data_IF_447030924536
#
_entry.id   IF_447030924536
#
_cell.length_a   1.000
_cell.length_b   1.000
_cell.length_c   1.000
_cell.angle_alpha   90.00
_cell.angle_beta   90.00
_cell.angle_gamma   90.00
#
_symmetry.space_group_name_H-M   'P 1'
#
loop_
_entity.id
_entity.type
_entity.pdbx_description
1 polymer ?
#
# COMPACT_ATOMS: atom_id res chain seq x y z
N UNK A 1 14.41 13.33 -24.89
CA UNK A 1 13.89 11.77 -24.60
C UNK A 1 12.71 11.69 -24.08
N UNK A 2 12.10 11.60 -24.98
CA UNK A 2 10.08 10.96 -24.57
C UNK A 2 9.56 10.27 -23.86
N UNK A 3 9.78 10.26 -22.80
CA UNK A 3 9.14 9.27 -21.72
C UNK A 3 8.15 8.95 -22.28
N UNK A 4 8.28 7.07 -21.88
CA UNK A 4 7.03 6.43 -22.40
C UNK A 4 5.83 6.56 -21.73
N UNK A 5 4.83 7.22 -22.26
CA UNK A 5 3.44 7.01 -21.74
C UNK A 5 2.70 5.66 -21.78
N UNK A 6 2.50 5.28 -19.91
CA UNK A 6 2.32 4.06 -19.67
C UNK A 6 0.64 4.27 -19.73
N UNK A 7 0.44 3.67 -20.03
CA UNK A 7 -1.12 3.28 -20.06
C UNK A 7 -1.96 3.05 -18.96
N UNK A 8 -3.12 3.54 -18.31
CA UNK A 8 -3.44 4.20 -17.45
C UNK A 8 -3.91 2.86 -16.59
N UNK A 9 -4.12 1.65 -17.69
CA UNK A 9 -3.86 0.06 -17.01
C UNK A 9 -2.78 -0.34 -16.07
N UNK A 10 -1.93 0.11 -16.78
CA UNK A 10 -0.41 0.05 -16.56
C UNK A 10 0.18 0.71 -15.27
N UNK A 11 -0.21 1.74 -15.16
CA UNK A 11 -0.13 2.95 -13.92
C UNK A 11 -0.95 2.61 -12.77
N UNK A 12 -2.14 1.84 -12.85
CA UNK A 12 -2.87 1.15 -11.71
C UNK A 12 -2.44 -0.30 -12.01
N UNK A 13 -2.23 -0.68 -12.36
CA UNK A 13 -1.31 -2.33 -12.03
C UNK A 13 0.07 -2.00 -11.14
N UNK A 14 0.65 -1.01 -11.44
CA UNK A 14 2.11 -0.54 -10.99
C UNK A 14 1.52 -0.19 -9.54
N UNK A 15 0.84 1.13 -9.01
CA UNK A 15 -0.28 1.27 -7.74
C UNK A 15 -0.01 0.68 -7.05
N UNK A 16 -1.44 -0.95 -7.94
CA UNK A 16 -1.44 -1.82 -6.87
C UNK A 16 -0.55 -2.70 -6.00
N UNK A 17 0.33 -2.62 -6.76
CA UNK A 17 1.28 -3.68 -6.50
C UNK A 17 2.39 -2.92 -5.44
N UNK A 18 2.78 -1.73 -6.03
CA UNK A 18 3.33 -0.87 -5.31
C UNK A 18 2.42 -0.08 -3.62
N UNK A 19 1.69 0.68 -4.12
CA UNK A 19 1.00 1.63 -2.79
C UNK A 19 0.28 0.29 -1.54
N UNK A 20 0.28 -1.20 -1.22
CA UNK A 20 -0.10 -1.67 -0.47
C UNK A 20 1.15 -1.77 0.18
N UNK A 21 2.38 -1.93 -0.18
CA UNK A 21 3.63 -2.11 0.53
C UNK A 21 4.13 -1.04 0.77
N UNK A 22 3.74 0.19 0.21
CA UNK A 22 4.51 1.61 0.73
C UNK A 22 4.10 2.11 2.24
N UNK A 23 2.42 1.49 2.03
CA UNK A 23 1.43 2.13 2.92
C UNK A 23 1.92 0.81 4.10
N UNK A 24 2.04 -0.57 3.83
CA UNK A 24 2.66 -1.30 5.40
C UNK A 24 3.73 -0.65 6.15
N UNK A 25 5.00 -0.01 5.13
CA UNK A 25 6.21 0.78 6.24
C UNK A 25 5.82 1.39 6.68
N UNK A 26 5.04 2.72 6.20
CA UNK A 26 4.19 3.63 6.28
C UNK A 26 3.62 3.21 7.71
N UNK A 27 2.80 2.35 7.98
CA UNK A 27 1.81 2.22 9.28
C UNK A 27 2.86 1.26 10.01
N UNK A 28 3.85 0.41 9.79
CA UNK A 28 4.88 -0.15 10.60
C UNK A 28 5.38 0.63 11.48
N UNK A 29 6.30 1.65 10.78
CA UNK A 29 6.55 2.79 10.94
C UNK A 29 6.28 3.87 12.08
N UNK A 30 4.80 4.17 11.64
CA UNK A 30 4.03 5.17 12.46
C UNK A 30 3.82 4.46 13.82
N UNK A 31 3.24 3.24 13.99
CA UNK A 31 2.82 2.18 14.98
C UNK A 31 4.16 2.08 15.79
N UNK A 32 5.22 1.62 15.33
CA UNK A 32 6.20 2.16 15.95
C UNK A 32 6.49 3.16 17.07
N UNK A 33 6.87 4.22 16.04
CA UNK A 33 7.28 5.66 16.77
C UNK A 33 5.71 5.91 18.12
N UNK A 34 4.67 5.29 17.78
CA UNK A 34 3.32 5.50 18.77
C UNK A 34 3.63 4.88 19.92
N UNK A 35 4.32 3.70 19.90
CA UNK A 35 3.92 2.54 20.80
C UNK A 35 5.27 2.93 21.80
N UNK A 36 6.66 3.74 21.13
CA UNK A 36 7.70 4.44 21.83
C UNK A 36 6.84 5.24 22.72
N UNK A 37 6.39 5.79 21.73
CA UNK A 37 5.91 7.64 23.06
C UNK A 37 4.38 6.90 23.92
N UNK A 38 4.26 5.77 23.65
CA UNK A 38 2.68 4.99 24.51
C UNK A 38 3.61 4.57 26.03
N UNK A 39 4.50 4.00 25.58
CA UNK A 39 5.52 2.87 26.71
C UNK A 39 6.29 4.04 27.50
N UNK A 40 6.70 5.48 27.17
CA UNK A 40 7.38 6.58 27.98
C UNK A 40 5.98 7.61 28.56
N UNK A 41 4.64 7.15 28.13
CA UNK A 41 3.65 7.76 29.24
C UNK A 41 3.36 7.13 30.43
N UNK A 42 3.42 7.92 31.54
CA UNK A 42 3.06 7.40 32.86
C UNK A 42 1.40 6.81 32.63
N UNK A 43 0.33 7.59 31.75
CA UNK A 43 -0.97 7.30 31.54
C UNK A 43 -1.35 7.37 30.08
N UNK A 44 -0.73 6.41 29.25
CA UNK A 44 -1.64 7.04 27.94
C UNK A 44 -3.00 7.47 27.69
N UNK A 45 -2.97 8.19 27.23
CA UNK A 45 -4.30 8.79 26.71
C UNK A 45 -5.64 8.08 26.41
N UNK A 46 -6.95 7.99 26.11
CA UNK A 46 -7.82 7.52 25.24
C UNK A 46 -7.26 7.93 23.94
N UNK A 47 -7.04 9.03 23.41
CA UNK A 47 -6.83 9.16 21.46
C UNK A 47 -5.35 8.66 21.73
N UNK A 48 -4.68 8.22 22.01
CA UNK A 48 -3.63 6.97 21.64
C UNK A 48 -3.58 6.16 21.10
N UNK A 49 -4.67 5.58 22.82
CA UNK A 49 -5.61 4.12 22.14
C UNK A 49 -6.21 3.90 20.70
N UNK A 50 -7.41 5.15 20.25
CA UNK A 50 -7.60 5.41 19.37
C UNK A 50 -6.82 5.20 18.06
N UNK A 51 -5.96 5.95 18.02
CA UNK A 51 -4.70 6.51 17.34
C UNK A 51 -4.12 4.92 16.84
N UNK A 52 -3.74 4.19 17.40
CA UNK A 52 -3.58 2.55 17.98
C UNK A 52 -3.79 1.84 16.97
N UNK A 53 -5.19 1.62 17.28
CA UNK A 53 -6.21 0.82 16.62
C UNK A 53 -6.36 1.73 14.97
N UNK A 54 -6.79 2.26 15.17
CA UNK A 54 -6.83 3.11 13.40
C UNK A 54 -5.32 2.15 12.34
N UNK A 55 -4.18 2.72 13.39
CA UNK A 55 -2.89 2.36 12.47
C UNK A 55 -3.12 0.99 12.73
N UNK A 56 -3.29 0.35 13.23
CA UNK A 56 -3.56 -1.06 12.89
C UNK A 56 -4.20 -1.89 12.48
N UNK A 57 -5.57 -1.01 11.83
CA UNK A 57 -6.52 -1.26 10.62
C UNK A 57 -6.15 -0.98 9.38
N UNK A 58 -5.31 0.23 8.95
CA UNK A 58 -4.60 0.26 7.83
C UNK A 58 -3.57 -0.54 7.97
N UNK A 59 -2.96 -1.10 8.78
CA UNK A 59 -1.94 -2.13 8.47
C UNK A 59 -2.48 -3.89 8.02
N UNK A 60 -3.71 -3.67 8.64
CA UNK A 60 -4.83 -4.60 7.97
C UNK A 60 -5.05 -4.36 6.38
N UNK A 61 -5.45 -3.54 5.96
CA UNK A 61 -5.83 -3.37 5.07
C UNK A 61 -4.68 -2.99 4.00
N UNK A 62 -3.98 -2.83 4.32
CA UNK A 62 -2.05 -3.11 3.27
C UNK A 62 -1.74 -4.35 3.40
N UNK A 63 -2.06 -5.49 4.35
CA UNK A 63 -2.07 -7.08 4.30
C UNK A 63 -2.85 -7.58 3.19
N UNK A 64 -4.24 -6.97 3.32
CA UNK A 64 -5.50 -7.68 2.37
C UNK A 64 -4.98 -7.16 1.02
N UNK A 65 -4.40 -5.80 1.05
CA UNK A 65 -4.24 -5.18 -0.32
C UNK A 65 -3.08 -5.36 -1.28
N UNK A 66 -2.12 -6.09 -0.37
CA UNK A 66 -1.05 -6.91 -0.73
C UNK A 66 -1.62 -8.58 -1.38
N UNK A 67 -2.22 -9.08 -0.54
CA UNK A 67 -2.85 -10.86 -1.07
C UNK A 67 -3.50 -10.21 -2.15
N UNK A 68 -4.52 -9.36 -2.55
CA UNK A 68 -5.79 -9.34 -3.68
C UNK A 68 -4.84 -8.73 -4.76
N UNK A 69 -4.17 -7.31 -4.22
CA UNK A 69 -3.79 -5.95 -5.48
C UNK A 69 -2.63 -6.35 -5.83
N UNK A 70 -1.75 -7.20 -5.40
CA UNK A 70 -0.95 -8.10 -6.24
C UNK A 70 -0.63 -8.85 -7.29
N UNK A 71 -1.89 -10.13 -7.26
CA UNK A 71 -2.52 -10.89 -8.12
C UNK A 71 -3.07 -9.63 -9.44
N UNK A 72 -3.73 -8.91 -9.01
CA UNK A 72 -4.75 -7.91 -9.55
C UNK A 72 -3.79 -7.37 -10.64
N UNK A 73 -2.98 -6.37 -9.61
CA UNK A 73 -1.91 -5.32 -10.58
C UNK A 73 -1.16 -6.54 -11.73
N UNK A 74 -0.85 -7.62 -11.46
CA UNK A 74 -0.02 -8.57 -12.08
C UNK A 74 -1.20 -8.65 -13.24
N UNK A 75 -1.92 -9.08 -13.40
CA UNK A 75 -2.94 -9.48 -14.88
C UNK A 75 -3.51 -8.44 -15.78
N UNK A 76 -3.25 -7.27 -14.82
CA UNK A 76 -3.25 -5.57 -15.46
C UNK A 76 -2.13 -5.24 -16.46
N UNK A 77 -1.34 -5.60 -15.77
CA UNK A 77 -0.10 -5.43 -16.77
C UNK A 77 0.57 -6.81 -17.60
N UNK A 78 -0.04 -7.82 -17.13
CA UNK A 78 -0.14 -9.07 -18.23
C UNK A 78 -1.27 -8.53 -19.69
N UNK A 79 -2.35 -8.22 -19.42
CA UNK A 79 -3.11 -7.93 -20.34
C UNK A 79 -2.84 -6.65 -21.07
N UNK A 80 -2.40 -5.73 -20.53
CA UNK A 80 -1.98 -4.48 -21.61
C UNK A 80 -1.10 -4.60 -22.51
N UNK A 81 0.23 -5.56 -22.07
CA UNK A 81 1.14 -5.68 -22.33
C UNK A 81 0.99 -6.94 -24.19
N UNK A 82 0.11 -8.26 -23.17
CA UNK A 82 -0.70 -8.61 -24.80
C UNK A 82 -1.48 -8.05 -25.53
N UNK A 83 -1.96 -7.20 -25.26
CA UNK A 83 -2.89 -5.85 -26.39
C UNK A 83 -1.89 -5.34 -27.25
N UNK A 84 -0.62 -4.62 -26.64
CA UNK A 84 0.07 -4.16 -27.37
C UNK A 84 1.08 -4.85 -28.59
N UNK A 85 0.60 -6.35 -28.17
CA UNK A 85 1.92 -7.09 -29.14
C UNK A 85 0.71 -7.51 -29.92
N UNK A 86 -0.43 -7.73 -30.45
CA UNK A 86 -1.16 -8.04 -31.42
C UNK A 86 -1.76 -6.79 -31.72
N UNK A 87 -1.33 -5.64 -31.78
CA UNK A 87 -1.47 -4.12 -32.47
C UNK A 87 -0.09 -3.86 -33.18
N UNK A 88 0.69 -4.72 -33.26
CA UNK A 88 1.85 -4.76 -34.38
C UNK A 88 1.73 -5.34 -35.22
#
# INVERSE_FOLDING_TARGET
MDKPKLSTKRKVGVGLLTGPIILLFVTLFLYAITSFIANNLASPSSAFRIFNVLLSLLGILAVIGIVVGVPVGIILIIIDSHKKDSSK
#
